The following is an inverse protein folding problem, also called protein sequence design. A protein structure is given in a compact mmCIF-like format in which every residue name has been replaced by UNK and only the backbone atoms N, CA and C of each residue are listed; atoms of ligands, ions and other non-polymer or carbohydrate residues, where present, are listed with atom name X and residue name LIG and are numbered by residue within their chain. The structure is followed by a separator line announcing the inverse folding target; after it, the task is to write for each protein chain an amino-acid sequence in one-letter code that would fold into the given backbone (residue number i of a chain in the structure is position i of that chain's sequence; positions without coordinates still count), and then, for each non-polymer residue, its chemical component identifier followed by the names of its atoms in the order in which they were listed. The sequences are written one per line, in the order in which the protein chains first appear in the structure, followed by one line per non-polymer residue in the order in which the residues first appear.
data_IF_396625517833
#
_entry.id   IF_396625517833
#
_cell.length_a   1.000
_cell.length_b   1.000
_cell.length_c   1.000
_cell.angle_alpha   90.00
_cell.angle_beta   90.00
_cell.angle_gamma   90.00
#
_symmetry.space_group_name_H-M   'P 1'
#
loop_
_entity.id
_entity.type
_entity.pdbx_description
1 polymer ?
#
# COMPACT_ATOMS: atom_id res chain seq x y z
N UNK A 1 -20.55 -8.30 14.43
CA UNK A 1 -20.13 -7.12 15.00
C UNK A 1 -19.74 -6.67 13.69
N UNK A 2 -19.82 -5.50 12.90
CA UNK A 2 -19.52 -4.77 12.03
C UNK A 2 -17.60 -4.21 12.09
N UNK A 3 -17.22 -4.88 11.11
CA UNK A 3 -15.46 -4.44 11.08
C UNK A 3 -15.16 -3.38 10.72
N UNK A 4 -14.46 -2.35 11.53
CA UNK A 4 -14.73 -1.07 11.05
C UNK A 4 -13.06 -0.80 10.50
N UNK A 5 -12.89 -0.51 9.04
CA UNK A 5 -11.41 -0.38 8.80
C UNK A 5 -10.83 0.54 8.24
N UNK A 6 -9.65 1.42 8.99
CA UNK A 6 -8.63 2.64 8.09
C UNK A 6 -8.54 1.96 6.91
N UNK A 7 -9.04 3.47 5.95
CA UNK A 7 -8.21 3.71 4.54
C UNK A 7 -6.87 4.46 4.79
N UNK A 8 -6.09 3.43 4.19
CA UNK A 8 -4.18 4.27 3.70
C UNK A 8 -4.64 4.57 2.64
N UNK A 9 -3.92 5.34 2.00
CA UNK A 9 -2.59 5.95 0.71
C UNK A 9 -1.16 5.54 0.86
N UNK A 10 -0.28 4.86 -0.04
CA UNK A 10 0.98 4.75 -0.33
C UNK A 10 1.29 5.45 -1.43
N UNK A 11 1.86 6.26 -1.55
CA UNK A 11 2.32 7.05 -2.69
C UNK A 11 3.68 6.82 -2.59
N UNK A 12 4.38 6.16 -3.35
CA UNK A 12 5.57 5.77 -4.40
C UNK A 12 6.33 6.51 -5.41
N UNK A 13 7.26 6.58 -5.36
CA UNK A 13 8.33 7.43 -6.28
C UNK A 13 9.19 6.25 -6.66
N UNK A 14 9.73 6.04 -7.89
CA UNK A 14 10.18 5.38 -8.54
C UNK A 14 11.96 6.05 -8.67
N UNK A 15 12.65 4.66 -8.24
CA UNK A 15 14.28 4.91 -8.60
C UNK A 15 14.10 4.13 -10.18
N UNK A 16 13.49 3.68 -10.95
CA UNK A 16 13.75 3.00 -12.36
C UNK A 16 12.55 3.48 -13.26
N UNK A 17 12.67 4.32 -13.65
CA UNK A 17 11.08 5.07 -14.69
C UNK A 17 10.47 4.09 -15.52
N UNK A 18 9.32 3.62 -15.83
CA UNK A 18 8.73 2.90 -16.53
C UNK A 18 8.64 1.45 -15.67
N UNK A 19 8.42 0.95 -15.01
CA UNK A 19 8.36 0.38 -13.61
C UNK A 19 7.24 0.20 -12.68
N UNK A 20 6.65 1.38 -12.91
CA UNK A 20 5.16 1.62 -12.65
C UNK A 20 4.39 0.57 -12.43
N UNK A 21 3.50 -0.21 -13.75
CA UNK A 21 3.02 -1.47 -13.45
C UNK A 21 3.74 -2.53 -13.28
N UNK A 22 4.91 -2.86 -12.93
CA UNK A 22 5.61 -3.77 -12.32
C UNK A 22 5.36 -3.64 -10.82
N UNK A 23 5.60 -2.71 -10.24
CA UNK A 23 5.01 -2.00 -8.74
C UNK A 23 3.28 -2.93 -8.57
N UNK A 24 2.58 -1.97 -9.66
CA UNK A 24 1.26 -2.30 -9.32
C UNK A 24 1.13 -3.44 -9.37
N UNK A 25 1.19 -4.29 -10.76
CA UNK A 25 0.96 -5.87 -10.76
C UNK A 25 1.27 -6.90 -9.35
N UNK A 26 2.55 -6.77 -8.74
CA UNK A 26 3.48 -7.31 -7.13
C UNK A 26 2.63 -6.43 -6.28
N UNK A 27 1.82 -5.29 -7.02
CA UNK A 27 0.79 -5.07 -5.30
C UNK A 27 -0.47 -5.15 -5.11
N UNK A 28 -1.44 -5.50 -6.15
CA UNK A 28 -2.60 -5.87 -6.53
C UNK A 28 -3.00 -6.44 -5.90
N UNK A 29 -3.76 -6.70 -5.15
CA UNK A 29 -4.63 -8.41 -4.80
C UNK A 29 -3.84 -8.72 -3.21
N UNK A 30 -2.38 -8.08 -2.71
CA UNK A 30 -1.88 -8.54 -1.69
C UNK A 30 -2.86 -7.91 -0.38
N UNK A 31 -2.91 -8.98 0.17
CA UNK A 31 -3.65 -9.10 2.05
C UNK A 31 -3.22 -9.91 2.52
N UNK A 32 -3.25 -9.78 4.00
CA UNK A 32 -2.67 -10.62 4.90
C UNK A 32 -3.24 -11.96 5.14
N UNK A 33 -1.73 -12.82 5.14
CA UNK A 33 -2.27 -14.26 5.27
C UNK A 33 -2.36 -15.06 6.90
N UNK A 34 -2.15 -13.99 7.47
CA UNK A 34 -1.72 -14.07 9.30
C UNK A 34 -3.08 -14.05 9.69
N UNK A 35 -3.61 -14.81 10.80
CA UNK A 35 -4.95 -14.97 11.21
C UNK A 35 -5.36 -13.76 12.12
N UNK A 36 -4.08 -13.22 12.75
CA UNK A 36 -4.53 -11.87 13.37
C UNK A 36 -4.59 -10.49 12.99
N UNK A 37 -4.19 -10.61 11.80
CA UNK A 37 -3.99 -9.47 10.66
C UNK A 37 -5.33 -9.12 9.75
N UNK A 38 -5.56 -7.83 9.61
CA UNK A 38 -6.93 -8.21 8.60
C UNK A 38 -6.40 -6.61 8.09
N UNK A 39 -5.87 -7.07 6.84
CA UNK A 39 -5.32 -5.74 5.56
C UNK A 39 -5.28 -6.51 4.28
N UNK A 40 -5.76 -5.38 3.17
CA UNK A 40 -5.41 -6.06 2.14
C UNK A 40 -5.44 -4.64 1.35
N UNK A 41 -4.84 -4.61 0.05
CA UNK A 41 -4.71 -3.39 -0.77
C UNK A 41 -5.35 -3.62 -1.90
N UNK A 42 -6.61 -2.60 -2.07
CA UNK A 42 -7.83 -2.26 -2.73
C UNK A 42 -8.03 -1.93 -3.49
N UNK A 43 -6.32 -0.84 -4.05
CA UNK A 43 -6.27 -0.04 -5.39
C UNK A 43 -5.05 0.07 -5.89
N UNK A 44 -4.61 -0.31 -7.00
CA UNK A 44 -3.01 0.33 -7.35
C UNK A 44 -3.21 1.13 -8.97
N UNK A 45 -2.46 2.02 -8.63
CA UNK A 45 -2.22 3.10 -10.51
C UNK A 45 -0.95 3.27 -10.57
N UNK A 46 -0.41 3.88 -11.71
CA UNK A 46 0.66 4.25 -11.95
C UNK A 46 -0.44 6.00 -11.18
N UNK A 47 0.20 7.21 -11.24
CA UNK A 47 -0.36 8.49 -11.83
C UNK A 47 0.87 9.26 -11.98
N UNK A 48 0.92 10.38 -12.37
CA UNK A 48 1.11 11.71 -13.18
C UNK A 48 1.37 12.73 -12.08
N UNK A 49 2.69 13.37 -11.18
CA UNK A 49 3.02 14.07 -10.62
C UNK A 49 3.98 13.97 -10.12
N UNK A 50 4.47 14.42 -8.99
CA UNK A 50 5.49 14.55 -7.89
C UNK A 50 6.02 12.98 -7.10
N UNK A 51 4.79 11.95 -7.74
CA UNK A 51 4.72 10.88 -7.40
C UNK A 51 4.52 9.92 -9.01
N UNK A 52 4.63 8.28 -8.91
CA UNK A 52 4.70 7.72 -9.79
C UNK A 52 3.70 6.61 -9.85
N UNK A 53 3.40 5.92 -8.38
CA UNK A 53 2.45 5.15 -8.38
C UNK A 53 1.33 5.09 -6.92
N UNK A 54 0.17 5.17 -6.99
CA UNK A 54 -0.91 5.53 -5.45
C UNK A 54 -1.26 4.09 -5.69
N UNK A 55 -1.08 3.52 -4.07
CA UNK A 55 -1.72 2.37 -4.00
C UNK A 55 -2.91 2.72 -2.29
N UNK A 56 -4.13 2.18 -2.40
CA UNK A 56 -4.64 2.17 -1.69
C UNK A 56 -4.84 0.98 -1.09
N UNK A 57 -5.23 0.46 0.81
CA UNK A 57 -4.88 -0.32 1.60
C UNK A 57 -5.99 0.18 2.28
N UNK A 58 -6.82 -0.81 2.61
CA UNK A 58 -7.89 -0.85 3.81
C UNK A 58 -6.62 -2.01 5.05
N UNK A 59 -7.17 -1.94 6.12
CA UNK A 59 -6.44 -2.19 7.25
C UNK A 59 -7.49 -1.84 8.43
N UNK A 60 -7.62 -2.86 9.49
CA UNK A 60 -8.11 -2.86 11.23
C UNK A 60 -7.28 -1.99 11.87
N UNK A 61 -5.75 -2.28 11.79
CA UNK A 61 -4.94 -2.24 13.14
C UNK A 61 -4.00 -1.32 12.49
N UNK A 62 -3.90 0.22 12.91
CA UNK A 62 -2.62 1.42 12.61
C UNK A 62 -1.41 0.66 11.85
N UNK A 63 -1.02 -0.47 12.78
CA UNK A 63 0.46 -1.18 12.61
C UNK A 63 0.83 -1.79 11.35
N UNK A 64 -0.47 -2.66 11.09
CA UNK A 64 -0.82 -3.53 9.49
C UNK A 64 0.02 -2.09 8.29
N UNK A 65 -0.69 -1.38 8.31
CA UNK A 65 -0.27 0.02 7.51
C UNK A 65 1.80 -0.31 7.45
N UNK A 66 2.12 0.02 8.33
CA UNK A 66 3.63 0.20 8.73
C UNK A 66 4.20 -1.37 8.42
N UNK A 67 3.59 -2.45 8.11
CA UNK A 67 4.04 -3.59 7.60
C UNK A 67 3.79 -3.53 6.21
N UNK A 68 2.92 -3.00 5.87
CA UNK A 68 2.60 -2.91 4.02
C UNK A 68 3.93 -2.03 3.64
N UNK A 69 4.47 -0.74 4.48
CA UNK A 69 4.75 -0.01 3.89
C UNK A 69 6.20 -0.75 3.92
N UNK A 70 6.95 -1.38 4.96
CA UNK A 70 7.99 -2.22 5.24
C UNK A 70 8.24 -3.26 4.21
N UNK A 71 7.35 -3.85 3.75
CA UNK A 71 7.12 -5.22 2.68
C UNK A 71 7.72 -3.88 1.21
N UNK A 72 6.95 -2.81 0.95
CA UNK A 72 7.87 -2.18 -0.31
C UNK A 72 8.65 -2.03 -0.02
N UNK A 73 9.65 -1.86 1.06
CA UNK A 73 11.43 -1.04 1.09
C UNK A 73 11.88 -2.38 1.15
N UNK A 74 11.53 -3.40 1.67
CA UNK A 74 12.02 -4.90 1.93
C UNK A 74 12.30 -6.06 1.19
N UNK A 75 11.34 -5.85 0.07
CA UNK A 75 10.93 -6.77 -0.98
C UNK A 75 12.17 -6.83 -1.83
N UNK A 76 12.55 -7.32 -2.67
CA UNK A 76 13.90 -7.91 -2.88
C UNK A 76 13.53 -7.29 -4.57
N UNK A 77 12.26 -6.91 -5.12
CA UNK A 77 11.94 -6.64 -6.51
C UNK A 77 11.91 -5.19 -6.57
N UNK A 78 10.92 -4.94 -4.90
CA UNK A 78 10.24 -3.74 -4.94
C UNK A 78 11.66 -2.32 -4.28
N UNK A 79 12.03 -3.05 -3.51
CA UNK A 79 13.55 -2.00 -2.97
C UNK A 79 14.19 -1.83 -4.21
N UNK A 80 14.39 -2.82 -4.94
CA UNK A 80 15.06 -2.05 -6.73
C UNK A 80 14.31 -1.10 -7.40
N UNK A 81 13.01 -1.06 -7.27
CA UNK A 81 12.24 -0.15 -8.13
C UNK A 81 11.60 1.29 -8.12
N UNK A 82 11.72 0.92 -5.92
CA UNK A 82 11.00 1.65 -4.98
C UNK A 82 12.31 2.81 -5.01
N UNK A 83 12.11 4.63 -4.59
CA UNK A 83 13.31 5.51 -4.34
C UNK A 83 12.57 5.86 -2.90
N UNK A 84 11.38 5.95 -2.81
CA UNK A 84 11.25 6.52 -1.71
C UNK A 84 9.49 6.33 -1.69
N UNK A 85 8.64 6.29 -0.07
CA UNK A 85 7.04 6.07 -0.25
C UNK A 85 6.98 6.75 0.78
N UNK A 86 5.90 7.89 1.03
CA UNK A 86 5.06 8.31 1.87
C UNK A 86 3.62 7.61 2.03
N UNK A 87 3.15 8.05 3.34
CA UNK A 87 1.74 7.48 3.73
C UNK A 87 0.74 8.71 3.91
N UNK A 88 -0.43 8.35 3.51
CA UNK A 88 -1.66 9.56 4.19
C UNK A 88 -2.72 8.37 4.78
N UNK A 89 -3.14 8.48 5.75
CA UNK A 89 -4.26 7.71 6.26
C UNK A 89 -5.80 8.31 6.71
N UNK A 90 -6.93 8.17 6.84
CA UNK A 90 -8.08 8.81 7.65
C UNK A 90 -7.67 8.28 8.95
N UNK A 91 -7.95 9.87 9.83
CA UNK A 91 -8.34 9.52 10.55
C UNK A 91 -9.16 8.58 11.82
N UNK A 92 -10.02 8.41 11.19
CA UNK A 92 -11.28 7.56 11.76
C UNK A 92 -11.31 5.78 10.94
N UNK A 93 -11.76 5.24 11.22
CA UNK A 93 -11.98 3.63 11.05
C UNK A 93 -13.24 3.97 10.40
N UNK A 94 -13.63 4.55 9.23
CA UNK A 94 -15.40 4.36 8.86
C UNK A 94 -15.26 3.91 7.50
N UNK A 95 -13.79 3.16 6.72
CA UNK A 95 -14.24 2.61 5.61
C UNK A 95 -14.91 1.31 5.69
N UNK A 96 -16.04 1.02 4.71
CA UNK A 96 -16.12 0.24 4.32
C UNK A 96 -16.13 -1.30 3.83
N UNK A 97 -15.70 -2.71 4.88
CA UNK A 97 -15.63 -3.75 4.00
C UNK A 97 -15.65 -4.16 2.98
#
# INVERSE_FOLDING_TARGET
MIVMYYRGYILIRLKVIGTEWKVVDKLLGLKSTETEEDWKITYATPVYGGWDVMVECSFSKLKDLDKIVTFCRVDKELSAWIEETTTLMGSKNDYPA
#
